data_IF_203503217061
#
_entry.id   IF_203503217061
#
_cell.length_a   1.000
_cell.length_b   1.000
_cell.length_c   1.000
_cell.angle_alpha   90.00
_cell.angle_beta   90.00
_cell.angle_gamma   90.00
#
_symmetry.space_group_name_H-M   'P 1'
#
loop_
_entity.id
_entity.type
_entity.pdbx_description
1 polymer ?
#
# COMPACT_ATOMS: atom_id res chain seq x y z
N UNK A 1 32.50 -3.55 21.57
CA UNK A 1 31.76 -3.37 20.38
C UNK A 1 31.55 -1.96 20.09
N UNK A 2 32.04 -1.73 18.95
CA UNK A 2 31.69 -0.28 18.38
C UNK A 2 29.94 0.20 17.90
N UNK A 3 30.15 1.54 18.07
CA UNK A 3 28.73 1.60 17.81
C UNK A 3 28.09 1.35 16.19
N UNK A 4 29.01 1.22 15.34
CA UNK A 4 27.71 0.54 13.86
C UNK A 4 27.81 -0.61 14.00
N UNK A 5 29.10 -1.60 14.67
CA UNK A 5 28.54 -2.67 14.64
C UNK A 5 27.65 -2.87 15.89
N UNK A 6 27.26 -2.43 16.56
CA UNK A 6 26.36 -2.82 17.40
C UNK A 6 24.90 -1.98 16.50
N UNK A 7 24.51 -0.99 15.67
CA UNK A 7 23.59 -0.90 15.20
C UNK A 7 22.91 -1.86 13.92
N UNK A 8 24.51 -2.76 13.29
CA UNK A 8 23.97 -3.83 12.56
C UNK A 8 23.20 -4.52 13.48
N UNK A 9 23.54 -5.22 14.72
CA UNK A 9 23.31 -6.04 15.03
C UNK A 9 21.84 -5.54 15.77
N UNK A 10 21.58 -4.62 15.48
CA UNK A 10 20.15 -4.31 16.32
C UNK A 10 19.07 -4.83 16.15
N UNK A 11 18.40 -5.32 14.86
CA UNK A 11 17.28 -5.94 14.01
C UNK A 11 17.44 -7.31 15.30
N UNK A 12 19.06 -7.80 15.45
CA UNK A 12 19.16 -9.55 15.77
C UNK A 12 18.38 -9.77 17.26
N UNK A 13 18.67 -8.89 17.71
CA UNK A 13 17.63 -8.63 19.20
C UNK A 13 16.15 -8.74 19.28
N UNK A 14 15.41 -8.39 18.22
CA UNK A 14 14.06 -8.78 18.30
C UNK A 14 13.57 -10.39 17.86
N UNK A 15 14.75 -10.93 17.54
CA UNK A 15 14.49 -12.16 17.53
C UNK A 15 15.00 -13.18 18.87
N UNK A 16 16.52 -12.69 18.96
CA UNK A 16 17.27 -13.24 20.05
C UNK A 16 17.50 -12.08 21.35
N UNK A 17 17.13 -12.46 21.99
CA UNK A 17 17.77 -11.55 23.36
C UNK A 17 18.66 -11.89 24.35
N UNK A 18 19.43 -12.92 23.81
CA UNK A 18 20.81 -13.34 24.73
C UNK A 18 22.00 -12.73 24.39
N UNK A 19 22.50 -11.83 23.35
CA UNK A 19 23.43 -11.17 23.09
C UNK A 19 23.74 -10.03 24.66
N UNK A 20 24.57 -10.39 25.72
CA UNK A 20 24.55 -9.35 26.62
C UNK A 20 25.38 -8.66 26.29
N UNK A 21 26.35 -8.29 25.73
CA UNK A 21 27.35 -7.53 25.10
C UNK A 21 26.29 -6.27 24.03
N UNK A 22 25.67 -6.27 23.48
CA UNK A 22 24.88 -5.95 22.37
C UNK A 22 24.16 -5.25 23.56
N UNK A 23 23.20 -5.69 24.32
CA UNK A 23 22.18 -5.08 25.42
C UNK A 23 23.57 -4.15 26.37
N UNK A 24 24.05 -4.64 26.59
CA UNK A 24 25.21 -3.54 27.93
C UNK A 24 25.48 -2.27 26.45
N UNK A 25 25.75 -2.44 25.14
CA UNK A 25 25.84 -0.81 24.46
C UNK A 25 24.53 -0.43 24.47
N UNK A 26 23.44 -1.28 24.03
CA UNK A 26 22.19 -0.44 23.62
C UNK A 26 21.72 0.22 25.33
N UNK A 27 22.16 -0.05 26.28
CA UNK A 27 21.76 0.57 27.27
C UNK A 27 22.69 1.86 27.58
N UNK A 28 23.39 1.86 26.90
CA UNK A 28 24.74 2.83 27.51
C UNK A 28 24.45 4.13 26.06
N UNK A 29 23.64 3.59 25.04
CA UNK A 29 23.74 4.50 23.85
C UNK A 29 22.19 5.09 23.61
N UNK A 30 22.00 6.11 23.40
CA UNK A 30 20.14 6.60 23.28
C UNK A 30 19.81 6.54 21.81
N UNK A 31 20.67 6.61 21.08
CA UNK A 31 20.39 6.48 19.78
C UNK A 31 20.23 4.68 19.20
N UNK A 32 20.54 4.14 19.57
CA UNK A 32 20.42 2.30 19.67
C UNK A 32 18.83 2.35 20.44
N UNK A 33 19.00 3.01 21.30
CA UNK A 33 17.68 2.51 22.20
C UNK A 33 16.52 3.15 21.05
N UNK A 34 16.62 4.16 20.47
CA UNK A 34 15.84 4.93 19.97
C UNK A 34 15.41 3.71 19.24
N UNK A 35 16.14 3.45 18.21
CA UNK A 35 15.85 2.83 16.94
C UNK A 35 15.65 1.56 17.29
N UNK A 36 15.99 0.29 18.25
CA UNK A 36 15.49 -0.57 19.02
C UNK A 36 13.88 -0.24 19.17
N UNK A 37 13.66 0.38 19.77
CA UNK A 37 12.23 1.04 20.35
C UNK A 37 11.53 1.35 18.91
N UNK A 38 11.98 1.21 17.81
CA UNK A 38 11.03 2.32 16.14
C UNK A 38 10.76 0.53 15.80
N UNK A 39 12.27 0.10 15.66
CA UNK A 39 11.95 -1.69 15.56
C UNK A 39 10.92 -2.74 15.89
N UNK A 40 10.52 -2.48 17.23
CA UNK A 40 9.80 -3.17 18.22
C UNK A 40 8.78 -2.67 18.09
N UNK A 41 8.01 -1.66 17.54
CA UNK A 41 7.22 -0.65 17.09
C UNK A 41 6.54 -1.66 15.74
N UNK A 42 7.00 -1.68 14.45
CA UNK A 42 7.34 -1.89 13.67
C UNK A 42 6.66 -3.55 13.64
N UNK A 43 7.71 -3.99 14.26
CA UNK A 43 7.54 -6.06 14.49
C UNK A 43 5.86 -5.82 15.43
N UNK A 44 5.56 -5.48 15.84
CA UNK A 44 4.20 -5.44 16.67
C UNK A 44 2.82 -4.71 15.65
N UNK A 45 2.96 -4.50 14.61
CA UNK A 45 2.38 -3.83 14.04
C UNK A 45 1.83 -4.88 12.70
N UNK A 46 3.29 -5.40 12.41
CA UNK A 46 3.13 -6.49 11.72
C UNK A 46 2.62 -7.80 11.95
N UNK A 47 3.31 -8.06 13.69
CA UNK A 47 2.23 -9.33 14.27
C UNK A 47 0.99 -9.33 14.62
N UNK A 48 0.36 -7.80 15.01
CA UNK A 48 -1.08 -7.62 14.98
C UNK A 48 -1.96 -7.49 13.97
N UNK A 49 -1.26 -7.44 12.50
CA UNK A 49 -1.95 -7.56 11.21
C UNK A 49 -1.68 -9.04 10.80
N UNK A 50 -1.03 -10.20 11.12
CA UNK A 50 -1.09 -11.50 11.05
C UNK A 50 -1.69 -12.25 11.62
N UNK A 51 -1.92 -11.77 13.10
CA UNK A 51 -3.04 -12.41 14.48
C UNK A 51 -4.36 -12.00 13.89
N UNK A 52 -4.78 -10.62 13.05
CA UNK A 52 -6.26 -10.22 13.16
C UNK A 52 -6.41 -10.68 11.77
N UNK A 53 -5.45 -11.48 11.11
CA UNK A 53 -6.00 -11.83 9.60
C UNK A 53 -6.28 -13.22 9.74
N UNK A 54 -6.00 -14.20 11.05
CA UNK A 54 -6.21 -15.76 11.36
C UNK A 54 -7.54 -15.62 12.26
N UNK A 55 -7.96 -14.18 13.18
CA UNK A 55 -9.26 -14.51 13.79
C UNK A 55 -10.53 -14.84 13.50
N UNK A 56 -10.58 -14.08 12.07
CA UNK A 56 -11.85 -14.08 11.27
C UNK A 56 -12.25 -15.70 10.49
N UNK A 57 -11.11 -16.19 10.59
CA UNK A 57 -11.18 -17.50 9.92
C UNK A 57 -11.49 -19.05 10.85
N UNK A 58 -11.80 -18.86 12.16
CA UNK A 58 -11.86 -19.91 13.11
C UNK A 58 -12.97 -20.15 13.82
N UNK A 59 -14.18 -19.00 13.59
CA UNK A 59 -14.87 -19.10 14.10
C UNK A 59 -16.38 -19.73 13.51
N UNK A 60 -16.45 -19.72 12.33
CA UNK A 60 -17.26 -20.53 11.72
C UNK A 60 -17.47 -22.21 11.63
N UNK A 61 -17.62 -22.86 12.65
CA UNK A 61 -17.53 -24.41 12.65
C UNK A 61 -18.05 -24.66 13.83
N UNK A 62 -18.36 -23.94 14.90
CA UNK A 62 -18.82 -25.23 15.72
C UNK A 62 -20.18 -24.85 16.81
N UNK A 63 -21.24 -24.00 15.41
CA UNK A 63 -22.29 -23.61 15.76
C UNK A 63 -23.59 -24.19 14.98
N UNK A 64 -23.62 -25.24 14.18
CA UNK A 64 -24.23 -25.78 13.34
C UNK A 64 -24.82 -27.14 14.34
N UNK A 65 -25.69 -26.45 14.94
CA UNK A 65 -26.96 -27.71 15.58
C UNK A 65 -27.55 -26.95 16.03
N UNK A 66 -29.24 -26.43 16.07
CA UNK A 66 -30.39 -26.51 17.05
C UNK A 66 -31.05 -25.59 17.74
N UNK A 67 -31.71 -24.80 16.73
CA UNK A 67 -32.62 -23.96 17.28
C UNK A 67 -32.46 -22.30 16.93
N UNK A 68 -32.67 -22.15 16.10
CA UNK A 68 -33.18 -20.61 16.05
C UNK A 68 -33.27 -20.09 14.45
N UNK A 69 -35.12 -20.54 13.74
CA UNK A 69 -35.38 -19.95 12.77
C UNK A 69 -35.62 -18.46 12.80
N UNK A 70 -35.66 -18.05 13.84
CA UNK A 70 -36.37 -16.89 14.03
C UNK A 70 -34.85 -15.62 14.59
N UNK A 71 -33.73 -16.21 15.10
CA UNK A 71 -33.01 -15.14 15.24
C UNK A 71 -31.95 -15.43 14.08
N UNK A 72 -31.88 -16.27 12.81
CA UNK A 72 -31.08 -16.14 11.73
C UNK A 72 -31.67 -14.82 10.85
N UNK A 73 -32.85 -14.36 10.71
CA UNK A 73 -33.14 -13.04 10.21
C UNK A 73 -32.70 -11.76 11.14
N UNK A 74 -32.69 -11.69 12.12
CA UNK A 74 -32.10 -10.34 12.45
C UNK A 74 -30.59 -10.09 12.58
N UNK A 75 -29.64 -11.70 13.07
CA UNK A 75 -28.33 -11.74 12.40
C UNK A 75 -28.34 -10.69 11.57
N UNK A 76 -29.05 -11.35 10.02
CA UNK A 76 -28.63 -11.35 9.18
C UNK A 76 -28.93 -9.93 8.53
N UNK A 77 -29.71 -9.09 9.19
CA UNK A 77 -29.82 -7.91 8.91
C UNK A 77 -28.87 -6.98 9.46
N UNK A 78 -28.36 -7.55 11.09
CA UNK A 78 -27.36 -6.73 11.86
C UNK A 78 -25.66 -7.03 10.74
N UNK A 79 -25.66 -7.91 10.14
CA UNK A 79 -24.50 -8.58 9.59
C UNK A 79 -24.40 -7.97 8.34
N UNK A 80 -25.45 -7.10 7.74
CA UNK A 80 -25.80 -6.50 6.42
C UNK A 80 -25.48 -4.71 6.69
N UNK A 81 -26.12 -4.47 7.84
CA UNK A 81 -25.77 -2.95 8.25
C UNK A 81 -24.16 -2.77 9.10
N UNK A 82 -23.27 -4.14 9.77
CA UNK A 82 -22.31 -3.68 10.18
C UNK A 82 -21.34 -4.41 8.36
N UNK A 83 -20.95 -4.99 7.60
CA UNK A 83 -20.35 -5.07 6.74
C UNK A 83 -19.87 -3.38 5.84
N UNK A 84 -18.95 -3.61 6.45
CA UNK A 84 -17.94 -2.20 6.23
C UNK A 84 -18.45 -1.49 4.28
N UNK A 85 -18.90 -0.59 4.36
CA UNK A 85 -19.32 -0.46 2.87
C UNK A 85 -17.84 -0.93 1.75
N UNK A 86 -18.65 -1.54 1.29
CA UNK A 86 -17.45 -2.31 0.18
C UNK A 86 -16.98 -1.11 -0.23
N UNK A 87 -15.15 -1.07 -0.21
CA UNK A 87 -14.57 0.29 -0.94
C UNK A 87 -14.94 -0.17 -2.36
N UNK A 88 -15.20 1.24 -3.20
CA UNK A 88 -15.59 1.57 -4.33
C UNK A 88 -14.26 1.27 -5.35
N UNK A 89 -13.80 0.36 -6.06
CA UNK A 89 -12.87 -0.08 -6.74
C UNK A 89 -13.01 0.38 -8.49
N UNK A 90 -12.65 1.64 -8.19
CA UNK A 90 -12.33 2.20 -9.76
C UNK A 90 -11.28 1.87 -10.53
N UNK A 91 -11.78 1.19 -11.86
CA UNK A 91 -10.79 0.91 -12.76
C UNK A 91 -10.73 2.17 -13.98
N UNK A 92 -9.54 2.22 -14.47
CA UNK A 92 -9.49 3.22 -15.66
C UNK A 92 -8.30 2.68 -16.63
N UNK A 93 -8.48 3.06 -18.11
CA UNK A 93 -7.93 2.01 -18.39
C UNK A 93 -6.61 3.54 -19.58
N UNK A 94 -5.68 3.14 -19.28
CA UNK A 94 -4.50 4.20 -19.95
C UNK A 94 -4.36 3.89 -21.31
N UNK A 95 -4.03 4.93 -22.08
CA UNK A 95 -4.42 5.22 -23.43
C UNK A 95 -3.41 5.99 -24.03
N UNK A 96 -2.72 6.00 -24.90
CA UNK A 96 -1.55 6.56 -25.40
C UNK A 96 -2.34 7.98 -26.68
N UNK A 97 -1.36 9.14 -26.83
CA UNK A 97 -2.28 9.91 -27.86
C UNK A 97 -2.90 9.30 -29.09
N UNK A 98 -2.23 8.23 -29.32
CA UNK A 98 -3.16 7.76 -30.55
C UNK A 98 -4.31 6.26 -29.96
N UNK A 99 -4.67 6.61 -28.95
CA UNK A 99 -6.00 5.55 -28.51
C UNK A 99 -5.41 3.88 -28.10
N UNK A 100 -4.26 3.77 -28.43
CA UNK A 100 -3.40 1.91 -27.80
C UNK A 100 -3.50 2.10 -26.33
N UNK A 101 -3.92 0.93 -26.16
CA UNK A 101 -3.89 0.96 -24.73
C UNK A 101 -2.36 0.48 -24.08
N UNK A 102 -2.26 0.93 -23.35
CA UNK A 102 -0.68 0.45 -22.56
C UNK A 102 -0.80 0.10 -20.94
N UNK A 103 -1.88 0.59 -20.60
CA UNK A 103 -1.84 -0.21 -19.10
C UNK A 103 -3.80 0.04 -18.26
N UNK A 104 -3.56 -0.18 -17.12
CA UNK A 104 -5.10 -0.16 -16.32
C UNK A 104 -3.86 0.63 -15.19
N UNK A 105 -4.60 1.28 -14.19
CA UNK A 105 -5.11 2.12 -12.95
C UNK A 105 -6.19 1.94 -12.24
N UNK A 106 -5.99 0.99 -11.03
CA UNK A 106 -7.01 0.87 -10.11
C UNK A 106 -7.18 1.54 -8.73
N UNK A 107 -8.12 2.11 -8.55
CA UNK A 107 -8.20 3.21 -7.69
C UNK A 107 -8.74 2.56 -6.66
N UNK A 108 -8.48 2.28 -5.19
CA UNK A 108 -9.38 1.53 -3.95
C UNK A 108 -8.88 1.68 -2.56
N UNK A 109 -10.13 2.22 -2.04
CA UNK A 109 -10.21 2.40 -0.58
C UNK A 109 -9.03 1.55 0.13
N UNK A 110 -8.22 2.41 0.50
CA UNK A 110 -7.28 1.68 1.59
C UNK A 110 -7.41 1.78 2.99
N UNK A 111 -7.49 3.00 3.66
CA UNK A 111 -8.38 3.20 5.11
C UNK A 111 -8.93 4.70 5.20
N UNK A 112 -9.18 5.16 5.96
CA UNK A 112 -10.73 6.12 5.82
C UNK A 112 -9.60 7.63 5.45
N UNK A 113 -8.74 7.73 5.33
CA UNK A 113 -8.07 9.05 4.86
C UNK A 113 -7.44 9.37 3.21
N UNK A 114 -6.98 7.64 2.94
CA UNK A 114 -6.37 7.27 1.71
C UNK A 114 -7.05 6.53 0.37
N UNK A 115 -6.93 6.85 -0.60
CA UNK A 115 -6.92 5.95 -1.40
C UNK A 115 -5.19 5.01 -2.30
N UNK A 116 -5.29 4.24 -2.14
CA UNK A 116 -4.37 3.68 -3.08
C UNK A 116 -4.38 2.87 -4.32
N UNK A 117 -3.84 3.95 -5.65
CA UNK A 117 -4.14 3.87 -6.75
C UNK A 117 -2.61 2.57 -6.97
N UNK A 118 -2.78 1.66 -7.47
CA UNK A 118 -2.22 0.37 -8.27
C UNK A 118 -2.05 0.84 -9.84
N UNK A 119 -1.05 1.30 -10.66
CA UNK A 119 -0.77 1.48 -11.76
C UNK A 119 0.21 0.17 -12.53
N UNK A 120 -0.13 -0.28 -13.43
CA UNK A 120 0.15 -1.44 -14.16
C UNK A 120 0.19 -1.67 -15.47
N UNK A 121 1.31 -0.93 -16.09
CA UNK A 121 1.27 -0.45 -17.49
C UNK A 121 2.17 -2.22 -18.38
N UNK A 122 2.12 -2.22 -19.88
CA UNK A 122 2.42 -3.10 -20.57
C UNK A 122 3.48 -2.63 -21.56
N UNK A 123 3.05 -1.88 -21.80
CA UNK A 123 4.01 -1.14 -23.70
C UNK A 123 3.80 0.31 -23.28
N UNK A 124 4.20 1.08 -22.26
CA UNK A 124 4.65 2.42 -22.33
C UNK A 124 5.93 2.60 -23.68
N UNK A 125 5.74 3.72 -24.24
CA UNK A 125 7.02 3.92 -24.89
C UNK A 125 8.12 4.05 -24.33
N UNK A 126 9.18 3.23 -24.49
CA UNK A 126 10.75 2.88 -23.71
C UNK A 126 11.36 4.15 -24.62
N UNK A 127 12.14 5.26 -24.53
CA UNK A 127 13.98 5.32 -24.45
C UNK A 127 14.48 5.32 -23.05
N UNK A 128 15.74 4.01 -23.38
CA UNK A 128 16.15 3.20 -22.45
C UNK A 128 16.08 4.10 -21.17
N UNK A 129 16.19 3.58 -20.16
CA UNK A 129 15.74 3.75 -18.55
C UNK A 129 15.00 5.12 -18.35
N UNK A 130 13.88 5.31 -19.06
CA UNK A 130 12.97 6.63 -18.65
C UNK A 130 11.90 6.29 -17.24
N UNK A 131 12.45 7.14 -16.06
CA UNK A 131 11.80 7.53 -14.96
C UNK A 131 10.52 7.95 -15.78
N UNK A 132 9.71 7.85 -15.34
CA UNK A 132 7.70 9.13 -15.62
C UNK A 132 7.30 9.59 -14.54
N UNK A 133 7.02 10.53 -15.12
CA UNK A 133 5.46 11.05 -13.57
C UNK A 133 4.67 10.68 -13.46
N UNK A 134 3.58 10.67 -13.26
CA UNK A 134 2.34 10.29 -12.65
C UNK A 134 1.70 11.20 -12.14
N UNK A 135 0.62 12.08 -12.99
CA UNK A 135 -0.14 12.55 -12.72
C UNK A 135 -1.80 12.15 -12.12
N UNK A 136 -2.18 13.04 -10.91
CA UNK A 136 -3.75 13.01 -11.00
C UNK A 136 -4.68 14.45 -10.57
N UNK A 137 -5.28 13.76 -11.08
CA UNK A 137 -6.15 15.15 -10.86
C UNK A 137 -7.62 15.79 -11.97
N UNK A 138 -7.94 16.78 -11.77
CA UNK A 138 -9.07 17.08 -12.65
C UNK A 138 -9.06 18.49 -13.75
N UNK A 139 -9.71 19.00 -14.18
CA UNK A 139 -9.63 20.29 -14.85
C UNK A 139 -9.39 21.47 -14.30
N UNK A 140 -9.13 21.88 -13.23
CA UNK A 140 -8.72 22.88 -12.57
C UNK A 140 -7.36 22.62 -11.64
N UNK A 141 -7.45 21.12 -11.50
CA UNK A 141 -6.24 20.86 -10.01
C UNK A 141 -5.38 19.68 -10.63
N UNK A 142 -3.98 19.64 -10.51
CA UNK A 142 -3.45 18.58 -11.11
C UNK A 142 -2.28 18.36 -9.50
N UNK A 143 -1.88 16.96 -9.46
CA UNK A 143 -0.76 16.38 -8.30
C UNK A 143 0.13 15.46 -8.55
N UNK A 144 1.22 16.28 -8.65
CA UNK A 144 2.25 14.82 -9.10
C UNK A 144 2.25 14.08 -7.91
N UNK A 145 1.97 12.78 -8.41
CA UNK A 145 1.57 11.85 -7.57
C UNK A 145 2.63 10.88 -7.31
N UNK A 146 3.83 10.84 -8.01
CA UNK A 146 5.34 10.08 -8.06
C UNK A 146 6.09 10.02 -9.10
N UNK A 147 7.19 9.50 -8.92
CA UNK A 147 8.18 9.05 -10.27
C UNK A 147 7.80 6.82 -10.00
N UNK A 148 8.55 7.08 -11.27
CA UNK A 148 8.40 5.42 -11.60
C UNK A 148 9.16 4.94 -12.84
N UNK A 149 9.72 3.87 -12.68
CA UNK A 149 10.64 3.56 -13.59
C UNK A 149 10.09 2.52 -14.82
N UNK A 150 10.02 2.46 -15.97
CA UNK A 150 9.53 0.94 -16.61
C UNK A 150 10.27 0.55 -16.81
N UNK A 151 10.50 -1.11 -17.01
CA UNK A 151 11.45 -1.82 -17.70
C UNK A 151 11.94 -2.14 -19.12
N UNK A 152 12.63 -2.77 -19.54
CA UNK A 152 12.81 -2.86 -21.14
C UNK A 152 11.66 -2.95 -21.87
N UNK A 153 10.52 -3.33 -21.62
CA UNK A 153 9.14 -3.95 -22.75
C UNK A 153 8.50 -3.11 -22.40
N UNK A 154 8.65 -1.92 -21.53
CA UNK A 154 8.22 -0.79 -21.62
C UNK A 154 6.74 -1.05 -20.38
N UNK A 155 6.80 -2.43 -19.62
CA UNK A 155 6.30 -2.69 -18.36
C UNK A 155 6.25 -1.83 -17.24
N UNK A 156 5.22 -1.91 -16.10
CA UNK A 156 5.55 -1.41 -14.85
C UNK A 156 4.37 -2.08 -13.86
N UNK A 157 4.93 -1.95 -12.62
CA UNK A 157 3.57 -2.15 -11.48
C UNK A 157 4.19 -1.37 -10.37
N UNK A 158 3.27 -0.50 -10.28
CA UNK A 158 3.56 0.60 -8.59
C UNK A 158 2.27 0.71 -8.39
N UNK A 159 2.73 1.48 -7.27
CA UNK A 159 1.67 1.95 -6.03
C UNK A 159 1.76 2.51 -5.30
N UNK A 160 0.60 4.14 -5.72
CA UNK A 160 0.63 5.34 -4.82
C UNK A 160 -0.47 5.21 -3.54
N UNK A 161 -0.13 6.21 -2.85
CA UNK A 161 -1.22 6.67 -1.99
C UNK A 161 -1.85 7.89 -2.24
N UNK A 162 -2.94 8.33 -2.27
CA UNK A 162 -3.25 9.47 -2.59
C UNK A 162 -4.34 9.82 -1.35
N UNK A 163 -4.17 11.23 -1.24
CA UNK A 163 -5.72 11.59 -0.40
C UNK A 163 -6.92 11.09 -0.59
N UNK A 164 -7.74 10.88 0.18
CA UNK A 164 -9.46 10.88 -0.12
C UNK A 164 -9.78 12.04 -0.45
N UNK A 165 -8.92 13.57 -0.13
CA UNK A 165 -9.70 14.89 -0.20
C UNK A 165 -9.96 15.02 -1.62
N UNK A 166 -9.73 14.16 -2.74
CA UNK A 166 -9.88 14.55 -4.25
C UNK A 166 -10.82 13.38 -4.80
N UNK A 167 -11.53 13.81 -6.20
CA UNK A 167 -11.77 13.53 -7.04
C UNK A 167 -10.72 12.58 -8.21
N UNK A 168 -10.33 11.57 -7.71
CA UNK A 168 -8.86 10.96 -9.16
C UNK A 168 -10.18 10.48 -10.24
N UNK A 169 -10.36 11.45 -11.18
CA UNK A 169 -11.47 10.49 -12.48
C UNK A 169 -9.91 10.64 -13.39
N UNK A 170 -9.30 11.83 -13.31
CA UNK A 170 -8.49 11.47 -14.38
C UNK A 170 -6.67 11.95 -14.12
N UNK A 171 -6.01 10.46 -14.80
CA UNK A 171 -4.60 10.07 -14.62
C UNK A 171 -3.72 10.60 -15.66
N UNK A 172 -2.35 10.87 -15.85
CA UNK A 172 -2.16 10.82 -17.03
C UNK A 172 -0.31 10.47 -16.52
N UNK A 173 0.44 10.42 -17.53
CA UNK A 173 1.71 10.04 -17.34
C UNK A 173 2.35 11.18 -18.30
N UNK A 174 3.36 11.54 -17.61
CA UNK A 174 4.70 12.40 -18.75
C UNK A 174 5.79 11.93 -18.73
N UNK A 175 6.84 12.46 -19.54
CA UNK A 175 8.35 12.55 -19.58
C UNK A 175 7.89 13.62 -18.29
N UNK A 176 9.43 12.86 -17.55
CA UNK A 176 10.27 14.16 -15.99
C UNK A 176 10.53 15.68 -17.00
N UNK A 177 10.72 16.10 -15.89
CA UNK A 177 10.93 17.76 -16.94
C UNK A 177 9.91 18.45 -18.06
N UNK A 178 9.04 17.57 -18.61
CA UNK A 178 8.02 17.76 -19.66
C UNK A 178 7.04 18.02 -19.29
N UNK A 179 6.11 18.73 -18.25
CA UNK A 179 4.58 18.03 -17.76
C UNK A 179 3.41 18.48 -19.33
N UNK A 180 3.56 18.60 -19.92
CA UNK A 180 2.71 19.37 -21.26
C UNK A 180 2.93 17.78 -22.07
N UNK A 181 3.92 17.10 -22.27
CA UNK A 181 4.00 15.91 -22.90
C UNK A 181 3.20 14.71 -22.22
N UNK A 182 2.05 14.90 -22.42
CA UNK A 182 1.53 13.07 -21.97
C UNK A 182 1.58 11.98 -22.85
N UNK A 183 2.54 11.23 -22.44
CA UNK A 183 2.73 9.89 -23.08
C UNK A 183 1.21 8.99 -22.70
N UNK A 184 0.35 9.16 -21.81
CA UNK A 184 -0.64 8.22 -21.76
C UNK A 184 -1.63 8.57 -20.63
N UNK A 185 -2.55 8.56 -20.55
CA UNK A 185 -4.07 8.99 -19.82
C UNK A 185 -5.36 8.48 -19.89
N UNK A 186 -6.10 8.29 -19.01
CA UNK A 186 -6.78 7.92 -18.87
C UNK A 186 -8.51 8.18 -19.77
#
# INVERSE_FOLDING_TARGET
MTHDEAWRRLPDLLEDRDDAGLLAHVRACADCQRQLFLLGRVDRMLHERASAGRSTRKRSLVRALLGATAVAAAAAVLLVLFLPPQARTHRFMLRTASGRLVGEAKLAGSDARNISLSLTARSLPVRHGDVFVLWAGDERSSLQVGHFMVDRSGGCRVRFNLPDTHDWRRLWVTEPGRPTHVVART
#
